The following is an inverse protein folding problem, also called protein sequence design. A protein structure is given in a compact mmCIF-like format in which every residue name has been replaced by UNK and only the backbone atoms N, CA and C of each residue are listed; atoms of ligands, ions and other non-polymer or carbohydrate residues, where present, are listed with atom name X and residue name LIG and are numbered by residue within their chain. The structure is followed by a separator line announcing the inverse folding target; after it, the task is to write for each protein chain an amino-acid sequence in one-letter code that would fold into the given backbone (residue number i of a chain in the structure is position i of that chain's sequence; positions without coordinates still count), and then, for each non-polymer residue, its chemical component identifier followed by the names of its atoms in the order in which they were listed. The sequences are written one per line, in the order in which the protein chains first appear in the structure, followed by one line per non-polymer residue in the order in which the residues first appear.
data_IF_482757827159
#
_entry.id   IF_482757827159
#
_cell.length_a   1.000
_cell.length_b   1.000
_cell.length_c   1.000
_cell.angle_alpha   90.00
_cell.angle_beta   90.00
_cell.angle_gamma   90.00
#
_symmetry.space_group_name_H-M   'P 1'
#
loop_
_entity.id
_entity.type
_entity.pdbx_description
1 polymer ?
#
# COMPACT_ATOMS: atom_id res chain seq x y z
N UNK A 1 -1.07 -0.22 -19.39
CA UNK A 1 -0.38 -0.36 -21.21
C UNK A 1 -1.24 -1.31 -21.75
N UNK A 2 -1.28 -2.50 -21.17
CA UNK A 2 -2.18 -3.62 -21.09
C UNK A 2 -3.79 -3.49 -21.35
N UNK A 3 -4.46 -2.99 -20.36
CA UNK A 3 -5.63 -2.43 -20.30
C UNK A 3 -5.84 -1.65 -21.51
N UNK A 4 -5.00 -0.74 -21.88
CA UNK A 4 -5.17 -0.05 -23.09
C UNK A 4 -5.39 -0.83 -24.45
N UNK A 5 -4.58 -1.62 -24.89
CA UNK A 5 -4.12 -2.75 -25.53
C UNK A 5 -5.67 -3.26 -25.85
N UNK A 6 -6.38 -4.02 -25.03
CA UNK A 6 -7.52 -4.74 -24.18
C UNK A 6 -8.30 -3.82 -24.59
N UNK A 7 -8.72 -2.51 -24.39
CA UNK A 7 -10.09 -2.10 -24.79
C UNK A 7 -9.70 -1.77 -26.02
N UNK A 8 -8.75 -1.43 -26.77
CA UNK A 8 -8.50 -0.88 -27.99
C UNK A 8 -8.41 -2.27 -29.26
N UNK A 9 -8.59 -4.09 -28.48
CA UNK A 9 -8.55 -5.00 -29.43
C UNK A 9 -8.96 -4.70 -30.65
N UNK A 10 -10.07 -4.12 -31.03
CA UNK A 10 -11.10 -4.21 -32.02
C UNK A 10 -10.46 -3.11 -33.21
N UNK A 11 -9.67 -2.09 -32.44
CA UNK A 11 -8.66 -1.04 -33.80
C UNK A 11 -7.53 -1.58 -33.80
N UNK A 12 -6.54 -2.15 -33.23
CA UNK A 12 -5.73 -3.30 -33.48
C UNK A 12 -5.66 -4.25 -34.25
N UNK A 13 -6.81 -5.20 -34.12
CA UNK A 13 -7.18 -6.08 -35.11
C UNK A 13 -7.11 -5.20 -36.70
N UNK A 14 -7.90 -4.65 -37.23
CA UNK A 14 -8.36 -3.71 -38.07
C UNK A 14 -6.81 -3.08 -38.56
N UNK A 15 -6.48 -2.83 -37.53
CA UNK A 15 -4.80 -2.48 -37.90
C UNK A 15 -3.66 -3.50 -38.30
N UNK A 16 -3.88 -4.40 -37.61
CA UNK A 16 -2.95 -5.78 -37.96
C UNK A 16 -3.66 -6.16 -39.50
N UNK A 17 -4.68 -6.44 -39.63
CA UNK A 17 -5.20 -6.63 -40.94
C UNK A 17 -4.61 -6.23 -42.02
N UNK A 18 -4.45 -4.67 -41.96
CA UNK A 18 -3.53 -3.97 -43.04
C UNK A 18 -2.29 -4.00 -43.20
N UNK A 19 -1.75 -4.15 -42.09
CA UNK A 19 -0.34 -4.37 -41.60
C UNK A 19 0.87 -6.01 -41.91
N UNK A 20 0.13 -6.54 -41.37
CA UNK A 20 0.20 -7.84 -41.13
C UNK A 20 -0.37 -9.15 -40.74
N UNK A 21 -0.87 -9.81 -41.64
CA UNK A 21 -1.96 -10.31 -41.44
C UNK A 21 -1.70 -12.00 -40.73
N UNK A 22 -0.37 -12.11 -40.76
CA UNK A 22 0.55 -12.96 -39.62
C UNK A 22 0.13 -12.90 -38.29
N UNK A 23 0.77 -11.99 -38.08
CA UNK A 23 -0.07 -11.06 -36.68
C UNK A 23 -1.54 -10.68 -36.30
N UNK A 24 -1.69 -10.41 -37.14
CA UNK A 24 -3.41 -10.85 -37.03
C UNK A 24 -4.27 -11.42 -36.69
N UNK A 25 -3.86 -13.02 -37.22
CA UNK A 25 -4.54 -14.03 -37.27
C UNK A 25 -3.73 -14.52 -35.49
N UNK A 26 -2.91 -14.35 -35.61
CA UNK A 26 -2.47 -14.91 -33.93
C UNK A 26 -2.86 -13.81 -32.72
N UNK A 27 -3.16 -12.52 -33.30
CA UNK A 27 -3.86 -11.51 -32.29
C UNK A 27 -5.21 -11.72 -32.06
N UNK A 28 -5.99 -13.01 -33.48
CA UNK A 28 -7.29 -12.55 -32.89
C UNK A 28 -7.62 -14.34 -32.18
N UNK A 29 -6.49 -15.32 -31.82
CA UNK A 29 -6.40 -16.78 -32.05
C UNK A 29 -7.38 -16.34 -30.32
N UNK A 30 -7.78 -16.98 -29.97
CA UNK A 30 -8.48 -17.08 -28.90
C UNK A 30 -8.20 -17.20 -27.92
N UNK A 31 -7.03 -18.71 -28.05
CA UNK A 31 -5.49 -18.36 -26.79
C UNK A 31 -5.38 -17.05 -26.42
N UNK A 32 -4.75 -16.35 -27.54
CA UNK A 32 -4.52 -14.79 -26.79
C UNK A 32 -5.14 -13.86 -26.29
N UNK A 33 -6.76 -14.00 -26.85
CA UNK A 33 -7.74 -12.94 -25.89
C UNK A 33 -7.50 -13.59 -24.64
N UNK A 34 -8.06 -15.14 -24.53
CA UNK A 34 -7.85 -15.66 -23.16
C UNK A 34 -7.39 -14.91 -22.03
N UNK A 35 -5.32 -15.26 -22.68
CA UNK A 35 -4.09 -15.24 -22.17
C UNK A 35 -4.51 -13.24 -21.97
N UNK A 36 -4.78 -12.79 -22.86
CA UNK A 36 -4.81 -11.11 -22.34
C UNK A 36 -5.34 -10.59 -21.61
N UNK A 37 -6.71 -11.41 -21.78
CA UNK A 37 -8.05 -10.68 -20.61
C UNK A 37 -7.46 -11.27 -19.48
N UNK A 38 -6.62 -12.32 -19.05
CA UNK A 38 -6.21 -12.59 -17.59
C UNK A 38 -4.86 -11.75 -16.93
N UNK A 39 -4.43 -11.13 -18.09
CA UNK A 39 -2.73 -10.55 -17.78
C UNK A 39 -3.65 -9.13 -17.75
N UNK A 40 -4.87 -8.60 -18.08
CA UNK A 40 -5.17 -7.16 -17.94
C UNK A 40 -5.65 -7.42 -16.39
N UNK A 41 -6.42 -8.17 -16.28
CA UNK A 41 -6.86 -8.57 -14.62
C UNK A 41 -5.90 -8.42 -13.33
N UNK A 42 -4.67 -9.76 -13.99
CA UNK A 42 -4.01 -9.87 -12.42
C UNK A 42 -3.07 -8.56 -12.19
N UNK A 43 -2.42 -7.65 -13.64
CA UNK A 43 -1.74 -6.42 -13.33
C UNK A 43 -2.37 -5.31 -13.26
N UNK A 44 -3.71 -5.23 -13.38
CA UNK A 44 -4.64 -4.09 -12.67
C UNK A 44 -4.92 -4.51 -10.98
N UNK A 45 -5.34 -5.79 -11.06
CA UNK A 45 -4.94 -5.82 -9.36
C UNK A 45 -3.50 -5.85 -8.51
N UNK A 46 -2.27 -5.77 -9.16
CA UNK A 46 -1.43 -5.72 -8.57
C UNK A 46 -1.14 -3.98 -9.04
N UNK A 47 -1.37 -2.93 -9.84
CA UNK A 47 -1.67 -1.98 -10.05
C UNK A 47 -2.44 -1.43 -8.60
N UNK A 48 -3.26 -2.16 -8.12
CA UNK A 48 -4.10 -1.49 -7.17
C UNK A 48 -3.82 -1.82 -5.65
N UNK A 49 -2.70 -3.01 -5.95
CA UNK A 49 -2.14 -2.82 -4.18
C UNK A 49 -0.89 -2.22 -4.22
N UNK A 50 -0.19 -1.75 -5.33
CA UNK A 50 0.80 -0.77 -5.66
C UNK A 50 0.47 0.83 -5.21
N UNK A 51 -0.28 1.16 -5.76
CA UNK A 51 -0.92 2.42 -5.35
C UNK A 51 -1.54 2.44 -3.63
N UNK A 52 -2.08 1.04 -3.06
CA UNK A 52 -2.38 1.24 -1.95
C UNK A 52 -0.90 1.38 -1.20
N UNK A 53 0.25 0.97 -1.39
CA UNK A 53 1.33 0.92 -1.23
C UNK A 53 1.78 2.46 -0.88
N UNK A 54 2.01 3.35 -2.18
CA UNK A 54 2.11 4.64 -2.07
C UNK A 54 1.70 5.72 -2.11
N UNK A 55 0.79 5.50 -0.43
CA UNK A 55 0.36 6.81 -0.40
C UNK A 55 1.09 7.37 1.04
N UNK A 56 -0.50 8.65 0.82
CA UNK A 56 0.28 9.25 2.38
C UNK A 56 -0.28 8.70 3.36
N UNK A 57 0.76 9.14 4.63
CA UNK A 57 0.27 8.55 5.71
C UNK A 57 0.00 7.15 5.87
N UNK A 58 1.05 6.23 4.95
CA UNK A 58 0.96 4.79 4.91
C UNK A 58 1.89 4.74 5.95
N UNK A 59 1.48 3.67 6.96
CA UNK A 59 2.45 3.24 8.11
C UNK A 59 3.01 1.41 7.94
N UNK A 60 4.29 1.16 8.68
CA UNK A 60 4.39 -0.27 8.04
C UNK A 60 3.46 -1.26 8.47
N UNK A 61 2.51 -1.21 9.08
CA UNK A 61 1.26 -1.86 9.59
C UNK A 61 0.53 -2.68 8.38
N UNK A 62 -0.03 -1.47 7.64
CA UNK A 62 -0.50 -1.04 6.96
C UNK A 62 -0.22 -1.76 5.42
N UNK A 63 1.15 -1.23 5.32
CA UNK A 63 1.82 -2.17 3.63
C UNK A 63 1.62 -3.75 4.28
N UNK A 64 2.01 -4.02 5.46
CA UNK A 64 1.51 -5.46 5.77
C UNK A 64 0.38 -6.02 5.67
N UNK A 65 -0.66 -6.16 6.32
CA UNK A 65 -1.69 -5.82 5.98
C UNK A 65 -1.92 -6.05 4.44
N UNK A 66 -1.67 -4.90 4.05
CA UNK A 66 -1.86 -4.86 2.06
C UNK A 66 -1.58 -5.99 1.57
N UNK A 67 -0.02 -6.51 1.73
CA UNK A 67 0.59 -7.61 1.15
C UNK A 67 0.30 -9.12 1.56
N UNK A 68 -0.24 -9.02 3.03
CA UNK A 68 -0.76 -10.30 3.38
C UNK A 68 -1.97 -10.46 2.46
N UNK A 69 -2.81 -9.83 2.69
CA UNK A 69 -4.22 -9.46 1.62
C UNK A 69 -4.01 -10.07 0.38
N UNK A 70 -3.17 -9.23 -0.04
CA UNK A 70 -2.77 -10.23 -1.59
C UNK A 70 -2.68 -11.00 -1.50
N UNK A 71 -1.57 -11.76 -1.08
CA UNK A 71 -0.82 -13.08 -1.29
C UNK A 71 -2.22 -13.91 -0.71
N UNK A 72 -2.96 -13.85 0.22
CA UNK A 72 -3.99 -14.47 0.56
C UNK A 72 -5.36 -14.52 -1.28
N UNK A 73 -5.30 -13.45 -1.53
CA UNK A 73 -6.25 -13.49 -2.72
C UNK A 73 -5.38 -14.71 -3.85
N UNK A 74 -3.88 -14.20 -3.80
CA UNK A 74 -3.09 -15.45 -4.81
C UNK A 74 -3.75 -16.55 -4.68
N UNK A 75 -3.71 -17.00 -3.02
CA UNK A 75 -4.21 -18.78 -3.34
C UNK A 75 -5.79 -18.51 -3.41
N UNK A 76 -6.52 -18.00 -2.93
CA UNK A 76 -7.98 -18.22 -3.34
C UNK A 76 -8.40 -17.85 -4.97
N UNK A 77 -7.25 -17.49 -5.59
CA UNK A 77 -8.06 -17.40 -6.99
C UNK A 77 -7.46 -18.62 -7.78
N UNK A 78 -5.87 -18.83 -6.96
CA UNK A 78 -5.58 -20.54 -7.45
C UNK A 78 -6.94 -21.47 -7.23
N UNK A 79 -7.29 -21.66 -6.18
CA UNK A 79 -8.59 -22.10 -6.03
C UNK A 79 -9.83 -22.41 -6.38
N UNK A 80 -9.80 -21.06 -6.95
CA UNK A 80 -11.33 -20.14 -8.03
C UNK A 80 -10.82 -21.02 -9.36
N UNK A 81 -9.66 -20.85 -9.79
CA UNK A 81 -9.46 -21.65 -11.15
C UNK A 81 -9.23 -22.68 -11.37
N UNK A 82 -9.03 -23.73 -10.12
CA UNK A 82 -8.96 -24.87 -9.89
C UNK A 82 -10.67 -25.86 -10.19
N UNK A 83 -11.03 -24.81 -9.30
CA UNK A 83 -12.59 -25.07 -9.37
C UNK A 83 -13.23 -24.72 -10.70
N UNK A 84 -12.44 -23.95 -11.69
CA UNK A 84 -13.17 -23.14 -13.19
C UNK A 84 -13.89 -22.02 -13.03
N UNK A 85 -14.07 -21.05 -11.48
CA UNK A 85 -14.38 -20.21 -11.24
C UNK A 85 -13.47 -18.73 -11.65
N UNK A 86 -13.60 -18.07 -12.73
CA UNK A 86 -13.16 -17.01 -13.27
C UNK A 86 -13.88 -15.94 -12.33
N UNK A 87 -14.86 -15.66 -11.66
CA UNK A 87 -15.40 -14.49 -11.55
C UNK A 87 -14.33 -13.43 -10.07
N UNK A 88 -13.13 -13.96 -10.18
CA UNK A 88 -11.71 -12.89 -9.61
C UNK A 88 -11.31 -11.88 -10.73
N UNK A 89 -11.44 -12.31 -12.13
CA UNK A 89 -11.11 -12.16 -13.20
C UNK A 89 -11.95 -11.63 -14.28
N UNK A 90 -12.07 -9.76 -14.04
CA UNK A 90 -13.61 -9.61 -14.95
C UNK A 90 -13.42 -9.58 -16.25
N UNK A 91 -11.91 -9.66 -17.07
CA UNK A 91 -12.20 -9.15 -18.53
C UNK A 91 -12.04 -11.20 -19.28
N UNK A 92 -10.84 -11.65 -17.98
CA UNK A 92 -11.17 -13.17 -18.40
C UNK A 92 -12.77 -14.14 -18.24
N UNK A 93 -13.46 -13.25 -17.12
CA UNK A 93 -14.68 -14.09 -17.44
C UNK A 93 -15.86 -13.39 -18.03
N UNK A 94 -15.39 -12.52 -18.90
CA UNK A 94 -16.31 -12.01 -19.77
C UNK A 94 -15.92 -12.75 -21.15
N UNK A 95 -14.28 -13.36 -21.60
CA UNK A 95 -14.31 -13.55 -22.61
C UNK A 95 -14.46 -15.22 -22.70
N UNK A 96 -15.02 -15.66 -21.17
CA UNK A 96 -15.50 -17.14 -21.07
C UNK A 96 -16.48 -17.42 -20.56
N UNK A 97 -17.40 -16.24 -20.89
CA UNK A 97 -18.95 -16.25 -20.76
C UNK A 97 -19.60 -17.27 -21.79
N UNK A 98 -19.29 -17.74 -22.62
CA UNK A 98 -19.34 -18.85 -23.36
C UNK A 98 -18.47 -20.03 -24.00
N UNK A 99 -17.25 -20.12 -23.46
CA UNK A 99 -16.50 -21.11 -23.61
C UNK A 99 -15.79 -21.49 -22.34
N UNK A 100 -15.71 -22.57 -22.07
CA UNK A 100 -14.87 -23.04 -20.86
C UNK A 100 -13.41 -22.89 -21.10
N UNK A 101 -12.78 -22.45 -19.67
CA UNK A 101 -11.39 -22.52 -19.21
C UNK A 101 -10.53 -23.77 -19.76
N UNK A 102 -9.58 -23.93 -21.14
CA UNK A 102 -8.35 -25.30 -21.00
C UNK A 102 -8.37 -25.67 -19.85
N UNK A 103 -7.86 -26.77 -19.76
CA UNK A 103 -6.49 -27.78 -18.51
C UNK A 103 -5.61 -26.95 -18.65
N UNK A 104 -4.80 -26.73 -20.19
CA UNK A 104 -3.72 -26.65 -19.83
C UNK A 104 -3.55 -25.13 -19.69
N UNK A 105 -4.27 -23.99 -20.12
CA UNK A 105 -4.45 -22.87 -19.44
C UNK A 105 -4.82 -22.69 -18.03
N UNK A 106 -5.63 -23.47 -17.70
CA UNK A 106 -5.81 -23.73 -16.39
C UNK A 106 -4.69 -23.97 -15.71
N UNK A 107 -3.90 -24.93 -15.83
CA UNK A 107 -2.54 -25.28 -15.53
C UNK A 107 -1.65 -23.86 -15.62
N UNK A 108 -1.31 -23.24 -16.36
CA UNK A 108 -0.65 -21.97 -16.59
C UNK A 108 -0.97 -20.77 -15.62
N UNK A 109 -2.19 -20.61 -15.36
CA UNK A 109 -2.85 -19.48 -14.50
C UNK A 109 -2.28 -19.83 -13.14
N UNK A 110 -2.53 -20.85 -12.53
CA UNK A 110 -2.24 -21.34 -11.41
C UNK A 110 -0.99 -21.38 -11.14
N UNK A 111 0.02 -21.76 -12.61
CA UNK A 111 1.68 -21.61 -11.96
C UNK A 111 1.87 -20.24 -11.57
N UNK A 112 1.45 -19.43 -12.94
CA UNK A 112 1.59 -17.58 -12.35
C UNK A 112 1.10 -17.32 -11.29
N UNK A 113 0.24 -17.33 -10.86
CA UNK A 113 0.04 -17.14 -9.61
C UNK A 113 0.47 -17.23 -8.37
N UNK A 114 1.22 -18.97 -8.47
CA UNK A 114 1.79 -19.23 -7.45
C UNK A 114 3.20 -18.97 -7.21
N UNK A 115 3.93 -18.60 -9.01
CA UNK A 115 5.10 -17.57 -9.24
C UNK A 115 4.97 -16.14 -8.69
N UNK A 116 3.95 -15.47 -8.57
CA UNK A 116 3.95 -14.31 -8.17
C UNK A 116 4.40 -14.30 -6.24
N UNK A 117 2.85 -15.07 -5.99
CA UNK A 117 3.07 -15.52 -4.33
C UNK A 117 4.20 -15.99 -3.52
N UNK A 118 5.09 -16.60 -4.95
CA UNK A 118 6.72 -16.84 -4.71
C UNK A 118 7.33 -15.66 -4.69
N UNK A 119 7.83 -14.44 -5.37
CA UNK A 119 7.92 -13.23 -5.45
C UNK A 119 7.77 -12.16 -4.59
N UNK A 120 6.77 -12.41 -4.26
CA UNK A 120 6.37 -11.59 -2.77
C UNK A 120 6.85 -12.27 -1.64
N UNK A 121 6.86 -13.36 -1.18
CA UNK A 121 7.80 -14.16 -0.25
C UNK A 121 9.03 -13.21 -0.38
N UNK A 122 9.84 -13.81 -1.27
CA UNK A 122 10.98 -13.45 -1.79
C UNK A 122 11.09 -11.82 -1.55
N UNK A 123 10.63 -10.78 -1.86
CA UNK A 123 10.68 -9.85 -1.82
C UNK A 123 10.71 -9.03 -0.34
N UNK A 124 9.45 -9.42 0.67
CA UNK A 124 8.98 -9.65 1.43
C UNK A 124 9.26 -10.43 2.55
N UNK A 125 10.81 -10.99 2.95
CA UNK A 125 10.58 -12.32 4.12
C UNK A 125 10.30 -12.23 5.42
N UNK A 126 10.26 -10.82 5.95
CA UNK A 126 9.79 -10.70 7.32
C UNK A 126 8.25 -10.65 7.74
N UNK A 127 7.78 -10.76 6.38
CA UNK A 127 6.48 -10.56 6.66
C UNK A 127 5.70 -11.28 7.65
N UNK A 128 6.02 -12.75 8.19
CA UNK A 128 5.14 -12.89 9.34
C UNK A 128 5.86 -12.85 10.16
N UNK A 129 7.16 -12.87 10.66
CA UNK A 129 7.76 -12.03 11.50
C UNK A 129 7.39 -11.39 12.38
N UNK A 130 7.89 -9.99 11.51
CA UNK A 130 7.54 -8.87 11.94
C UNK A 130 5.91 -8.23 12.65
N UNK A 131 5.53 -9.15 11.85
CA UNK A 131 3.61 -8.43 12.66
C UNK A 131 3.70 -9.26 13.87
N UNK A 132 4.16 -10.02 13.62
CA UNK A 132 4.05 -11.08 15.40
C UNK A 132 4.60 -9.90 16.67
N UNK A 133 5.50 -9.27 16.47
CA UNK A 133 6.59 -8.41 16.87
C UNK A 133 5.59 -7.13 17.53
N UNK A 134 4.53 -6.94 16.28
CA UNK A 134 3.90 -5.51 16.12
C UNK A 134 2.19 -5.49 16.45
N UNK A 135 1.86 -7.12 16.82
CA UNK A 135 0.49 -6.94 17.06
C UNK A 135 -0.12 -6.60 18.05
N UNK A 136 1.06 -5.99 19.34
CA UNK A 136 0.21 -5.11 20.42
C UNK A 136 -0.09 -4.02 20.14
N UNK A 137 0.73 -3.49 19.03
CA UNK A 137 0.66 -2.33 18.49
C UNK A 137 -0.85 -2.05 17.78
N UNK A 138 -1.48 -2.75 16.94
CA UNK A 138 -2.41 -2.54 16.55
C UNK A 138 -3.55 -2.93 17.54
N UNK A 139 -4.05 -4.26 18.22
CA UNK A 139 -4.75 -4.16 19.30
C UNK A 139 -3.83 -4.89 20.76
N UNK A 140 -3.51 -4.10 21.96
CA UNK A 140 -2.69 -4.34 23.09
C UNK A 140 -3.59 -5.79 23.74
N UNK A 141 -5.00 -5.65 23.95
CA UNK A 141 -5.95 -6.68 24.34
C UNK A 141 -5.88 -7.93 23.86
N UNK A 142 -6.03 -7.57 22.56
CA UNK A 142 -6.08 -9.34 21.90
C UNK A 142 -4.83 -10.00 21.76
N UNK A 143 -3.80 -9.23 22.26
CA UNK A 143 -2.07 -9.87 21.77
C UNK A 143 -1.81 -10.97 23.35
N UNK A 144 -0.78 -11.54 23.11
CA UNK A 144 -0.29 -12.58 24.36
C UNK A 144 0.74 -11.76 24.72
N UNK A 145 0.60 -11.79 25.83
CA UNK A 145 2.12 -11.18 26.23
C UNK A 145 3.19 -12.12 26.30
N UNK A 146 3.45 -13.20 25.91
CA UNK A 146 4.51 -14.09 24.81
C UNK A 146 4.77 -13.25 23.37
N UNK A 147 4.24 -12.73 23.51
CA UNK A 147 4.45 -12.18 21.67
C UNK A 147 5.03 -10.56 21.87
N UNK A 148 5.08 -9.83 23.12
CA UNK A 148 5.42 -9.03 23.32
C UNK A 148 7.01 -9.00 24.33
N UNK A 149 8.27 -8.06 23.71
CA UNK A 149 9.39 -8.05 24.23
C UNK A 149 9.40 -7.98 25.30
N UNK A 150 10.13 -8.51 26.01
CA UNK A 150 10.20 -8.61 27.80
C UNK A 150 10.42 -7.78 28.55
N UNK A 151 11.19 -6.65 28.13
CA UNK A 151 11.57 -5.34 28.57
C UNK A 151 10.54 -4.32 28.70
N UNK A 152 9.13 -4.83 28.06
CA UNK A 152 7.92 -4.33 28.03
C UNK A 152 6.80 -5.16 28.77
N UNK A 153 6.73 -6.39 29.05
CA UNK A 153 5.57 -7.13 29.23
C UNK A 153 5.16 -6.65 30.65
N UNK A 154 5.83 -6.14 31.42
CA UNK A 154 5.39 -5.83 33.16
C UNK A 154 3.97 -4.57 32.50
N UNK A 155 4.64 -3.37 31.90
CA UNK A 155 3.74 -2.51 31.65
C UNK A 155 2.66 -3.00 30.35
N UNK A 156 2.69 -3.84 29.46
CA UNK A 156 1.89 -4.71 28.70
C UNK A 156 0.80 -4.98 29.66
N UNK A 157 1.22 -6.12 30.40
CA UNK A 157 0.33 -6.63 31.82
C UNK A 157 -0.83 -5.40 32.25
N UNK A 158 -0.08 -4.67 32.63
CA UNK A 158 -0.71 -3.59 33.62
C UNK A 158 -1.73 -2.44 32.48
N UNK A 159 -1.24 -2.49 31.44
CA UNK A 159 -2.30 -2.36 30.37
C UNK A 159 -3.40 -3.06 29.82
N UNK A 160 -3.43 -4.31 29.83
CA UNK A 160 -3.89 -4.86 29.24
C UNK A 160 -4.65 -5.37 29.95
N UNK A 161 -4.86 -5.21 31.60
CA UNK A 161 -5.83 -5.72 32.45
C UNK A 161 -6.63 -4.08 33.17
N UNK A 162 -6.46 -3.36 32.55
CA UNK A 162 -6.59 -2.02 32.86
C UNK A 162 -8.07 -2.04 31.71
N UNK A 163 -9.27 -1.87 32.64
CA UNK A 163 -10.64 -1.56 31.86
C UNK A 163 -10.90 -0.14 31.28
N UNK A 164 -10.24 0.77 31.88
CA UNK A 164 -10.52 2.17 31.55
C UNK A 164 -9.63 2.17 30.08
N UNK A 165 -8.77 1.93 30.28
CA UNK A 165 -7.47 1.76 29.00
C UNK A 165 -8.44 0.70 27.83
N UNK A 166 -8.89 -0.06 28.22
CA UNK A 166 -9.47 -0.80 27.36
C UNK A 166 -10.97 0.07 26.31
N UNK A 167 -11.79 0.77 27.56
CA UNK A 167 -12.61 1.79 26.96
C UNK A 167 -12.16 2.56 25.71
N UNK A 168 -11.20 3.37 26.66
CA UNK A 168 -10.07 4.50 25.91
C UNK A 168 -9.82 3.79 24.54
N UNK A 169 -9.57 2.76 24.09
CA UNK A 169 -8.89 2.43 23.15
C UNK A 169 -10.00 2.28 21.87
N UNK A 170 -11.04 1.91 22.44
CA UNK A 170 -12.52 1.73 21.58
C UNK A 170 -12.99 3.10 21.25
N UNK A 171 -12.20 4.53 21.89
CA UNK A 171 -12.86 5.39 21.75
C UNK A 171 -11.84 6.56 20.58
N UNK A 172 -10.62 6.10 21.29
CA UNK A 172 -9.56 6.58 20.30
C UNK A 172 -9.41 6.30 18.97
N UNK A 173 -8.77 7.07 17.96
CA UNK A 173 -7.73 5.89 17.56
C UNK A 173 -6.01 5.81 17.60
N UNK A 174 -5.41 5.14 17.01
CA UNK A 174 -4.19 4.36 17.54
C UNK A 174 -3.29 4.95 17.62
N UNK A 175 -2.76 6.17 17.31
CA UNK A 175 -1.52 7.34 17.24
C UNK A 175 -2.04 8.03 18.53
N UNK A 176 -3.79 8.80 18.73
CA UNK A 176 -3.46 9.40 19.92
C UNK A 176 -3.82 8.71 21.07
N UNK A 177 -4.40 7.24 21.20
CA UNK A 177 -4.56 6.26 22.38
C UNK A 177 -2.98 6.09 22.73
N UNK A 178 -1.59 6.06 21.81
CA UNK A 178 -0.22 5.85 22.32
C UNK A 178 0.18 6.74 22.67
N UNK A 179 -0.42 7.80 22.41
CA UNK A 179 0.27 9.69 22.87
C UNK A 179 -0.44 9.32 24.23
N UNK A 180 -1.88 9.39 24.46
CA UNK A 180 -2.41 9.83 25.50
C UNK A 180 -1.91 8.93 26.61
N UNK A 181 -1.42 7.74 26.47
CA UNK A 181 -0.56 6.68 27.71
C UNK A 181 0.84 6.84 27.55
N UNK A 182 1.90 7.53 26.46
CA UNK A 182 2.60 7.45 26.93
C UNK A 182 3.59 7.91 28.03
N UNK A 183 2.68 8.72 29.43
CA UNK A 183 3.16 8.69 30.62
C UNK A 183 2.80 7.77 31.68
N UNK A 184 2.07 6.73 31.02
CA UNK A 184 1.54 5.59 31.86
C UNK A 184 2.09 4.58 31.79
N UNK A 185 2.72 4.25 30.80
CA UNK A 185 3.08 3.09 30.17
C UNK A 185 3.65 3.64 29.01
N UNK A 186 5.19 4.09 29.82
CA UNK A 186 6.14 4.65 28.88
C UNK A 186 7.12 3.98 27.90
N UNK A 187 7.44 2.73 28.13
CA UNK A 187 8.27 1.55 27.57
C UNK A 187 7.02 0.91 25.95
N UNK A 188 6.00 0.56 26.51
CA UNK A 188 5.22 0.10 25.29
C UNK A 188 4.76 1.06 24.21
N UNK A 189 4.55 2.65 25.30
CA UNK A 189 3.90 3.74 23.97
C UNK A 189 4.64 3.91 23.50
N UNK A 190 6.27 3.99 24.19
CA UNK A 190 7.52 4.35 23.07
C UNK A 190 7.67 3.61 21.96
N UNK A 191 7.76 2.08 22.20
CA UNK A 191 7.44 1.25 21.02
C UNK A 191 6.70 1.27 19.87
N UNK A 192 5.10 1.47 20.30
CA UNK A 192 3.87 1.60 19.94
C UNK A 192 3.93 2.82 18.84
N UNK A 193 4.54 3.91 19.33
CA UNK A 193 4.77 5.08 18.94
C UNK A 193 5.58 4.91 17.91
N UNK A 194 6.84 4.14 18.41
CA UNK A 194 8.56 4.46 16.84
C UNK A 194 8.13 3.69 15.71
N UNK A 195 7.17 2.61 15.44
CA UNK A 195 7.02 1.61 14.32
C UNK A 195 6.27 2.29 13.45
N UNK A 196 5.38 3.18 14.47
CA UNK A 196 4.68 3.87 13.04
C UNK A 196 5.06 5.27 12.14
N UNK A 197 6.15 5.34 13.02
CA UNK A 197 6.71 6.62 12.60
C UNK A 197 8.16 6.35 11.23
N UNK A 198 8.20 5.21 11.11
CA UNK A 198 9.06 4.39 9.71
C UNK A 198 8.23 4.87 8.89
N UNK A 199 8.91 5.37 8.01
CA UNK A 199 7.78 5.66 6.52
C UNK A 199 7.33 4.64 5.55
N UNK A 200 6.14 4.51 5.71
CA UNK A 200 5.71 3.93 4.82
C UNK A 200 5.83 3.02 3.61
N UNK A 201 5.88 4.32 2.71
CA UNK A 201 5.96 5.02 1.45
C UNK A 201 7.26 6.18 1.49
N UNK A 202 7.63 6.22 0.29
CA UNK A 202 8.54 7.16 -0.36
C UNK A 202 8.04 8.76 -0.71
N UNK A 203 6.58 8.70 -0.50
CA UNK A 203 5.88 9.53 -0.97
C UNK A 203 6.42 11.40 -0.37
N UNK A 204 6.91 10.85 1.15
CA UNK A 204 7.11 11.88 1.35
C UNK A 204 8.65 12.69 0.94
N UNK A 205 9.67 11.97 0.74
CA UNK A 205 10.68 12.06 0.22
C UNK A 205 10.28 12.27 -1.25
N UNK A 206 9.63 11.77 -2.22
CA UNK A 206 9.17 11.95 -3.43
C UNK A 206 8.47 13.53 -3.15
N UNK A 207 7.74 13.67 -2.51
CA UNK A 207 7.33 15.56 -2.23
C UNK A 207 8.29 16.14 -2.14
N UNK A 208 9.05 16.04 -1.08
CA UNK A 208 10.35 16.79 -0.68
C UNK A 208 11.45 16.95 -1.64
N UNK A 209 11.87 16.12 -2.90
CA UNK A 209 12.46 16.43 -3.97
C UNK A 209 11.65 17.16 -4.91
N UNK A 210 10.30 16.82 -5.30
CA UNK A 210 9.43 17.70 -5.98
C UNK A 210 9.55 18.86 -5.79
N UNK A 211 9.39 19.41 -4.33
CA UNK A 211 9.33 21.00 -4.03
C UNK A 211 10.58 21.32 -3.52
N UNK A 212 11.70 20.72 -3.86
CA UNK A 212 12.98 21.24 -3.60
C UNK A 212 13.71 21.53 -5.31
N UNK A 213 13.17 20.96 -6.26
CA UNK A 213 13.39 21.18 -7.77
C UNK A 213 12.22 22.08 -8.03
N UNK A 214 10.92 22.77 -7.47
CA UNK A 214 10.17 23.97 -8.02
C UNK A 214 10.99 25.15 -7.24
N UNK A 215 11.62 24.59 -5.70
CA UNK A 215 12.28 25.82 -5.32
C UNK A 215 13.47 26.48 -5.94
N UNK A 216 14.18 25.80 -6.55
CA UNK A 216 15.27 25.97 -6.89
C UNK A 216 15.16 26.61 -8.46
N UNK A 217 13.90 25.68 -9.31
CA UNK A 217 14.00 26.57 -10.55
C UNK A 217 13.22 27.72 -10.64
N UNK A 218 12.05 27.88 -9.92
CA UNK A 218 11.51 29.28 -9.88
C UNK A 218 11.76 29.84 -9.39
N UNK A 219 12.48 29.96 -8.41
CA UNK A 219 13.06 31.24 -6.83
C UNK A 219 14.12 31.68 -7.01
N UNK A 220 15.20 30.73 -7.54
CA UNK A 220 16.55 31.63 -7.85
C UNK A 220 17.76 32.12 -7.24
N UNK A 221 17.44 32.24 -5.75
CA UNK A 221 17.88 33.57 -4.93
C UNK A 221 18.64 32.42 -3.98
N UNK A 222 18.22 31.65 -3.17
CA UNK A 222 18.99 31.48 -2.03
C UNK A 222 19.54 29.87 -2.09
N UNK A 223 21.22 29.68 -1.33
CA UNK A 223 21.66 28.06 -1.39
C UNK A 223 20.54 27.23 -0.37
N UNK A 224 20.41 28.10 0.68
CA UNK A 224 19.91 27.80 1.47
C UNK A 224 17.93 27.12 1.36
N UNK A 225 17.61 26.26 1.34
CA UNK A 225 16.22 25.78 1.36
C UNK A 225 15.60 25.07 2.53
N UNK A 226 16.23 25.18 3.32
CA UNK A 226 15.85 24.48 4.56
C UNK A 226 14.65 25.18 5.07
N UNK A 227 14.69 25.79 5.59
CA UNK A 227 13.28 26.96 6.09
C UNK A 227 12.13 26.65 5.29
N UNK A 228 12.63 26.93 3.97
CA UNK A 228 10.92 26.90 2.86
C UNK A 228 10.87 25.17 2.59
N UNK A 229 11.29 24.47 2.51
CA UNK A 229 11.09 23.38 2.74
C UNK A 229 10.36 22.54 3.84
N UNK A 230 10.80 22.76 4.68
CA UNK A 230 9.98 22.56 6.17
C UNK A 230 8.95 23.58 6.57
N UNK A 231 8.55 24.21 6.08
CA UNK A 231 7.27 25.29 6.18
C UNK A 231 6.48 24.45 4.69
N UNK A 232 7.01 24.23 3.58
CA UNK A 232 6.00 23.38 2.33
C UNK A 232 5.60 21.71 2.89
N UNK A 233 6.69 21.35 3.78
CA UNK A 233 6.74 19.74 3.65
C UNK A 233 5.51 19.55 4.85
N UNK A 234 5.62 20.72 5.91
CA UNK A 234 5.06 20.36 7.37
C UNK A 234 3.53 20.32 6.53
N UNK A 235 2.83 19.75 7.78
CA UNK A 235 1.09 19.54 7.49
C UNK A 235 0.62 20.46 8.97
N UNK A 236 1.70 21.35 9.60
CA UNK A 236 1.65 21.87 10.76
C UNK A 236 0.89 23.25 10.32
N UNK A 237 -0.32 24.02 10.74
CA UNK A 237 -0.12 24.97 10.33
C UNK A 237 0.46 25.96 10.98
N UNK A 238 1.13 27.28 10.19
CA UNK A 238 1.81 28.32 10.67
C UNK A 238 0.61 29.04 11.69
N UNK A 239 1.09 29.85 12.98
CA UNK A 239 0.26 30.61 13.78
C UNK A 239 0.41 32.03 12.99
N UNK A 240 0.38 32.50 11.64
CA UNK A 240 0.63 33.71 11.39
C UNK A 240 -0.26 34.69 11.93
N UNK A 241 -1.02 34.40 12.83
CA UNK A 241 -2.21 35.37 13.43
C UNK A 241 -0.91 35.74 14.69
N UNK A 242 -0.21 35.22 15.18
CA UNK A 242 0.41 34.93 16.33
C UNK A 242 1.62 35.88 15.87
N UNK A 243 2.04 35.42 14.56
CA UNK A 243 3.92 35.98 14.52
C UNK A 243 3.56 37.36 13.74
N UNK A 244 2.18 37.69 13.34
CA UNK A 244 1.96 39.24 13.12
C UNK A 244 1.75 39.94 14.11
N UNK A 245 1.01 39.55 15.34
CA UNK A 245 0.97 40.46 16.48
C UNK A 245 2.27 40.08 17.18
N UNK A 246 3.09 39.72 17.12
CA UNK A 246 4.44 39.45 17.91
C UNK A 246 5.25 40.98 16.41
N UNK A 247 5.25 41.08 15.30
CA UNK A 247 6.21 41.63 14.76
C UNK A 247 5.63 43.35 14.95
N UNK A 248 6.68 44.12 15.50
CA UNK A 248 6.73 45.62 15.33
C UNK A 248 7.23 46.41 14.15
N UNK A 249 6.21 46.24 13.79
CA UNK A 249 5.91 47.53 12.34
C UNK A 249 7.24 48.77 12.82
N UNK A 250 8.66 48.32 11.91
CA UNK A 250 9.37 49.34 11.55
C UNK A 250 8.57 50.72 10.98
N UNK A 251 8.53 51.51 12.13
CA UNK A 251 8.23 53.04 11.45
C UNK A 251 9.38 53.63 10.47
N UNK A 252 9.51 53.72 9.73
CA UNK A 252 10.08 54.57 8.81
C UNK A 252 10.75 55.59 9.44
N UNK A 253 11.67 56.49 9.82
CA UNK A 253 12.22 57.95 10.38
C UNK A 253 12.40 58.89 9.19
#
# INVERSE_FOLDING_TARGET
MLGRLYELRAEVAIFLDSQQVDLHDKFQSEGLQIILAYLVDIFEALNAVNLKLQGKNIIIIMHHDTIRAFMAKLDLWKCRIQQGNTASFRNLDTVLALSNLDSELKKQIITHLSYWKAEFIRYFPDIDNKREAWKFIGNPFHCEVVDVANEVQEEFLELKFNSIDKEDFKDLDLKTFWVKHLHVYPLISHLALRIPTMFGSMYLCETAFSTLVAIKTKYRNRLNVEDDLRCALSSIRPRIQDLVAKKRCQISH
#
